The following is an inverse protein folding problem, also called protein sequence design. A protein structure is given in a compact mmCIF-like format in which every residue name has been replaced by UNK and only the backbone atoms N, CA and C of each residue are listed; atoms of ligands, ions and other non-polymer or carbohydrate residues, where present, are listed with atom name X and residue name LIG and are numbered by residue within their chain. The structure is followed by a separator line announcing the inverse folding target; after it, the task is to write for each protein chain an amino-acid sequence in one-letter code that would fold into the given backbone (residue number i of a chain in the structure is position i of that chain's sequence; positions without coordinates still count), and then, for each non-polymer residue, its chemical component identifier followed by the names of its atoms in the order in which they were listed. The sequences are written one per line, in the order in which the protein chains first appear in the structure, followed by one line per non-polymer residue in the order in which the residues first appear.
data_IF_017427933007
#
_entry.id   IF_017427933007
#
_cell.length_a   1.000
_cell.length_b   1.000
_cell.length_c   1.000
_cell.angle_alpha   90.00
_cell.angle_beta   90.00
_cell.angle_gamma   90.00
#
_symmetry.space_group_name_H-M   'P 1'
#
loop_
_entity.id
_entity.type
_entity.pdbx_description
1 polymer ?
#
# COMPACT_ATOMS: atom_id res chain seq x y z
N UNK A 1 -27.47 -22.66 -7.76
CA UNK A 1 -27.13 -22.66 -8.85
C UNK A 1 -29.21 -22.11 -9.21
N UNK A 2 -30.25 -22.34 -8.48
CA UNK A 2 -31.54 -21.87 -8.94
C UNK A 2 -31.64 -20.12 -8.67
N UNK A 3 -31.02 -19.71 -7.82
CA UNK A 3 -31.18 -18.35 -7.98
C UNK A 3 -30.89 -17.44 -9.34
N UNK A 4 -30.04 -18.16 -10.08
CA UNK A 4 -29.36 -17.82 -11.66
C UNK A 4 -30.37 -17.78 -12.70
N UNK A 5 -31.54 -18.37 -12.30
CA UNK A 5 -32.67 -19.01 -13.16
C UNK A 5 -34.02 -17.83 -12.97
N UNK A 6 -33.87 -17.03 -12.15
CA UNK A 6 -34.93 -15.95 -11.31
C UNK A 6 -33.62 -14.34 -12.44
N UNK A 7 -33.27 -14.81 -12.89
CA UNK A 7 -32.32 -13.67 -14.03
C UNK A 7 -31.44 -13.12 -13.50
N UNK A 8 -31.06 -13.03 -11.98
CA UNK A 8 -30.11 -12.65 -10.77
C UNK A 8 -28.51 -12.53 -11.64
N UNK A 9 -27.66 -11.57 -11.19
CA UNK A 9 -26.64 -11.56 -11.78
C UNK A 9 -25.59 -11.36 -10.50
N UNK A 10 -24.46 -11.75 -10.35
CA UNK A 10 -23.11 -12.36 -9.24
C UNK A 10 -21.82 -11.60 -9.59
N UNK A 11 -22.18 -10.34 -8.96
CA UNK A 11 -20.82 -9.75 -9.72
C UNK A 11 -19.80 -9.95 -8.35
N UNK A 12 -18.62 -10.93 -8.28
CA UNK A 12 -17.44 -10.68 -7.75
C UNK A 12 -16.69 -9.14 -7.94
N UNK A 13 -16.41 -8.49 -7.05
CA UNK A 13 -15.84 -7.27 -7.43
C UNK A 13 -14.62 -7.18 -6.62
N UNK A 14 -13.40 -7.65 -6.78
CA UNK A 14 -12.25 -7.23 -6.48
C UNK A 14 -11.12 -6.06 -6.88
N UNK A 15 -11.36 -5.34 -5.92
CA UNK A 15 -10.68 -4.30 -5.95
C UNK A 15 -8.86 -3.76 -6.40
N UNK A 16 -8.33 -4.68 -5.58
CA UNK A 16 -7.04 -5.04 -5.89
C UNK A 16 -6.12 -5.41 -6.99
N UNK A 17 -7.17 -6.57 -7.63
CA UNK A 17 -6.71 -7.09 -9.15
C UNK A 17 -7.13 -6.14 -10.20
N UNK A 18 -8.18 -5.31 -9.68
CA UNK A 18 -8.93 -4.45 -10.74
C UNK A 18 -7.87 -3.10 -10.80
N UNK A 19 -7.31 -2.76 -9.82
CA UNK A 19 -6.50 -1.11 -9.64
C UNK A 19 -5.18 -1.97 -10.23
N UNK A 20 -4.74 -3.00 -10.02
CA UNK A 20 -3.54 -3.79 -10.44
C UNK A 20 -3.07 -3.96 -11.89
N UNK A 21 -4.53 -4.38 -12.60
CA UNK A 21 -4.65 -4.35 -13.83
C UNK A 21 -5.38 -3.48 -14.80
N UNK A 22 -6.12 -2.44 -14.07
CA UNK A 22 -6.57 -1.65 -14.81
C UNK A 22 -5.84 -0.56 -16.06
N UNK A 23 -6.51 -0.78 -17.16
CA UNK A 23 -6.49 0.24 -18.13
C UNK A 23 -6.27 1.59 -17.44
N UNK A 24 -5.21 2.16 -18.45
CA UNK A 24 -5.29 3.84 -18.18
C UNK A 24 -6.64 4.51 -17.96
N UNK A 25 -7.38 3.88 -18.83
CA UNK A 25 -9.13 4.69 -19.36
C UNK A 25 -9.80 4.34 -18.40
N UNK A 26 -9.62 3.30 -17.45
CA UNK A 26 -10.66 2.44 -16.61
C UNK A 26 -10.08 3.67 -15.05
N UNK A 27 -9.18 4.02 -14.75
CA UNK A 27 -8.61 4.53 -13.74
C UNK A 27 -9.44 5.66 -13.99
N UNK A 28 -8.71 6.45 -15.00
CA UNK A 28 -10.11 8.03 -15.24
C UNK A 28 -10.86 7.96 -15.07
N UNK A 29 -11.85 6.85 -15.67
CA UNK A 29 -13.12 6.59 -15.57
C UNK A 29 -13.40 6.94 -13.63
N UNK A 30 -12.71 6.13 -13.16
CA UNK A 30 -13.05 5.78 -11.45
C UNK A 30 -12.86 6.81 -10.60
N UNK A 31 -11.65 7.77 -11.45
CA UNK A 31 -11.45 8.78 -10.71
C UNK A 31 -12.48 10.04 -11.05
N UNK A 32 -13.23 10.07 -12.22
CA UNK A 32 -13.74 10.97 -12.47
C UNK A 32 -14.93 10.63 -11.81
N UNK A 33 -15.73 9.82 -11.68
CA UNK A 33 -16.86 9.45 -10.70
C UNK A 33 -16.39 9.91 -8.99
N UNK A 34 -15.33 9.22 -8.70
CA UNK A 34 -15.11 9.75 -7.39
C UNK A 34 -14.72 11.22 -7.20
N UNK A 35 -14.16 12.30 -7.91
CA UNK A 35 -14.24 13.85 -8.31
C UNK A 35 -15.91 14.30 -8.15
N UNK A 36 -16.76 13.51 -9.19
CA UNK A 36 -18.05 14.07 -8.68
C UNK A 36 -19.06 13.99 -8.21
N UNK A 37 -18.20 12.65 -7.06
CA UNK A 37 -19.21 12.39 -5.82
C UNK A 37 -18.68 13.33 -5.08
N UNK A 38 -17.67 13.67 -5.07
CA UNK A 38 -16.89 14.62 -3.76
C UNK A 38 -17.40 16.06 -4.00
N UNK A 39 -17.97 16.56 -5.59
CA UNK A 39 -18.44 17.66 -5.54
C UNK A 39 -19.90 17.49 -5.55
N UNK A 40 -20.88 16.66 -5.37
CA UNK A 40 -22.09 16.70 -5.07
C UNK A 40 -21.76 16.51 -3.92
N UNK A 41 -20.85 16.23 -2.71
CA UNK A 41 -21.25 15.64 -1.68
C UNK A 41 -21.35 14.53 -1.16
N UNK A 42 -21.79 13.82 -2.02
CA UNK A 42 -22.25 12.47 -1.96
C UNK A 42 -21.04 11.88 -1.14
N UNK A 43 -19.55 12.07 -1.19
CA UNK A 43 -18.69 11.46 -0.57
C UNK A 43 -18.60 12.45 0.14
N UNK A 44 -18.25 12.14 1.60
CA UNK A 44 -17.60 12.87 2.57
C UNK A 44 -16.66 11.75 3.68
N UNK A 45 -15.95 12.81 4.02
CA UNK A 45 -15.24 11.87 4.80
C UNK A 45 -15.58 11.07 5.67
N UNK A 46 -14.75 9.45 6.68
CA UNK A 46 -15.70 9.00 7.10
C UNK A 46 -14.90 9.11 8.60
N UNK A 47 -15.85 9.12 9.56
CA UNK A 47 -15.29 9.66 11.39
C UNK A 47 -13.73 8.98 10.92
N UNK A 48 -13.15 9.23 11.98
CA UNK A 48 -11.96 8.87 11.83
C UNK A 48 -11.02 8.73 13.52
N UNK A 49 -10.39 7.88 13.62
CA UNK A 49 -9.80 7.47 14.54
C UNK A 49 -7.82 7.63 14.44
N UNK A 50 -7.26 8.61 15.44
CA UNK A 50 -6.44 9.00 15.01
C UNK A 50 -4.81 8.06 15.50
N UNK A 51 -3.82 7.09 15.45
CA UNK A 51 -2.83 7.27 15.91
C UNK A 51 -1.56 7.98 16.04
N UNK A 52 -0.82 7.88 16.84
CA UNK A 52 0.42 8.61 16.35
C UNK A 52 1.77 7.30 15.71
N UNK A 53 2.39 8.30 15.16
CA UNK A 53 3.59 6.64 14.23
C UNK A 53 3.98 6.19 15.57
N UNK A 54 4.47 6.70 16.47
CA UNK A 54 5.00 5.30 17.67
C UNK A 54 4.33 4.69 18.20
N UNK A 55 2.64 4.75 17.31
CA UNK A 55 1.77 4.27 18.14
C UNK A 55 1.04 3.25 17.46
N UNK A 56 2.05 2.35 16.18
CA UNK A 56 1.49 1.38 15.12
C UNK A 56 0.68 0.12 15.60
N UNK A 57 1.82 -0.32 16.53
CA UNK A 57 0.89 -1.63 17.44
C UNK A 57 -0.61 -1.17 18.15
N UNK A 58 -0.27 -0.26 18.60
CA UNK A 58 -1.80 -0.07 18.95
C UNK A 58 -3.23 0.09 17.72
N UNK A 59 -2.80 1.28 16.75
CA UNK A 59 -3.46 1.21 15.91
C UNK A 59 -3.93 -0.51 15.01
N UNK A 60 -3.01 -1.17 15.08
CA UNK A 60 -3.66 -2.71 14.45
C UNK A 60 -4.50 -3.29 15.35
N UNK A 61 -4.22 -3.01 16.65
CA UNK A 61 -4.91 -3.53 17.86
C UNK A 61 -6.34 -3.37 18.18
N UNK A 62 -6.47 -2.18 17.82
CA UNK A 62 -7.47 -1.21 17.68
C UNK A 62 -8.73 -1.37 16.84
N UNK A 63 -7.74 -1.85 15.40
CA UNK A 63 -8.24 -2.14 13.93
C UNK A 63 -8.98 -3.65 14.07
N UNK A 64 -8.00 -4.53 14.78
CA UNK A 64 -8.54 -5.85 14.74
C UNK A 64 -9.68 -6.36 15.84
N UNK A 65 -9.89 -5.14 16.97
CA UNK A 65 -11.22 -5.62 17.82
C UNK A 65 -12.48 -5.43 17.57
N UNK A 66 -12.55 -4.48 16.29
CA UNK A 66 -13.45 -4.40 15.72
C UNK A 66 -14.63 -3.21 16.27
N UNK A 67 -14.08 -2.22 17.23
CA UNK A 67 -14.51 -1.15 17.93
C UNK A 67 -14.08 0.06 17.64
N UNK A 68 -13.80 -0.16 15.96
CA UNK A 68 -13.57 1.66 15.00
C UNK A 68 -15.31 1.92 14.90
N UNK A 69 -15.10 2.89 14.63
CA UNK A 69 -16.06 3.43 13.56
C UNK A 69 -15.46 4.40 12.87
N UNK A 70 -15.79 4.05 11.68
CA UNK A 70 -14.89 4.50 10.08
C UNK A 70 -13.69 3.83 10.27
N UNK A 71 -12.50 4.89 9.83
CA UNK A 71 -11.27 4.79 9.15
C UNK A 71 -10.48 4.92 10.60
N UNK A 72 -9.21 3.68 10.57
CA UNK A 72 -8.51 4.17 11.86
C UNK A 72 -6.82 4.89 10.87
N UNK A 73 -6.18 6.12 11.23
CA UNK A 73 -5.40 6.70 10.34
C UNK A 73 -4.27 6.80 11.15
N UNK A 74 -3.44 6.84 10.57
CA UNK A 74 -1.48 7.07 11.31
C UNK A 74 -1.01 8.47 11.01
N UNK A 75 -0.89 9.07 12.08
CA UNK A 75 -0.44 10.52 11.93
C UNK A 75 1.43 10.38 12.03
N UNK A 76 1.63 10.32 10.31
CA UNK A 76 3.35 10.49 10.75
C UNK A 76 3.85 11.37 10.64
N UNK A 77 3.57 12.96 9.93
CA UNK A 77 3.43 14.49 9.94
C UNK A 77 2.77 15.09 10.67
N UNK A 78 3.05 16.23 11.79
CA UNK A 78 2.41 17.38 11.00
C UNK A 78 2.48 18.69 10.20
N UNK A 79 1.53 19.16 9.78
CA UNK A 79 1.07 20.02 8.77
C UNK A 79 2.63 21.17 8.74
N UNK A 80 2.73 21.59 9.89
CA UNK A 80 3.80 22.35 10.40
C UNK A 80 5.12 22.17 11.23
N UNK A 81 5.55 20.87 11.31
CA UNK A 81 6.54 20.50 12.51
C UNK A 81 7.50 20.34 11.38
N UNK A 82 9.18 20.70 12.56
CA UNK A 82 10.06 19.92 11.93
C UNK A 82 10.64 18.53 11.48
N UNK A 83 11.48 17.97 10.82
CA UNK A 83 11.18 16.67 10.39
C UNK A 83 11.36 15.92 11.38
N UNK A 84 10.41 15.08 11.75
CA UNK A 84 10.55 14.17 12.72
C UNK A 84 11.67 12.88 12.14
N UNK A 85 12.23 12.54 13.17
CA UNK A 85 13.72 11.79 12.55
C UNK A 85 12.89 10.45 13.37
N UNK A 86 11.81 9.72 12.01
CA UNK A 86 11.47 8.66 12.84
C UNK A 86 12.49 7.32 12.57
N UNK A 87 12.75 7.05 14.06
CA UNK A 87 13.18 5.79 14.30
C UNK A 87 13.22 4.22 13.65
N UNK A 88 14.60 4.34 12.71
CA UNK A 88 13.91 3.10 11.86
C UNK A 88 15.24 1.78 11.58
N UNK A 89 14.53 0.78 11.54
CA UNK A 89 15.92 -0.51 11.38
C UNK A 89 16.58 0.25 9.80
N UNK A 90 17.86 0.20 10.44
CA UNK A 90 18.76 0.26 8.81
C UNK A 90 18.49 -0.64 8.19
N UNK A 91 18.18 -0.65 6.80
CA UNK A 91 18.11 -1.70 5.30
C UNK A 91 18.80 -1.17 4.78
N UNK A 92 19.85 -1.86 3.97
CA UNK A 92 20.77 -1.92 2.80
C UNK A 92 19.68 -2.06 2.14
N UNK A 93 20.17 -1.10 0.55
CA UNK A 93 19.33 -1.27 -0.74
C UNK A 93 20.61 -1.36 -1.30
N UNK A 94 20.42 -1.02 -2.82
CA UNK A 94 21.43 -1.03 -3.42
C UNK A 94 20.51 -0.09 -5.04
N UNK A 95 21.61 0.79 -5.55
CA UNK A 95 20.90 2.09 -6.48
C UNK A 95 20.83 1.28 -7.96
N UNK A 96 20.05 1.54 -8.21
CA UNK A 96 19.50 0.86 -10.11
C UNK A 96 20.44 1.30 -11.31
N UNK A 97 21.32 2.09 -10.42
CA UNK A 97 22.16 3.47 -11.34
C UNK A 97 23.63 3.35 -11.74
N UNK A 98 23.87 1.78 -10.64
CA UNK A 98 25.40 1.59 -9.99
C UNK A 98 25.55 -0.32 -10.43
N UNK A 99 26.90 -0.64 -10.70
CA UNK A 99 27.27 -1.63 -10.89
C UNK A 99 28.37 -1.80 -9.61
N UNK A 100 28.02 -3.38 -9.27
CA UNK A 100 28.50 -4.13 -8.05
C UNK A 100 29.74 -5.36 -8.70
N UNK A 101 30.68 -5.74 -8.45
CA UNK A 101 31.62 -6.50 -9.13
C UNK A 101 32.07 -7.36 -8.15
N UNK A 102 31.63 -8.51 -8.17
CA UNK A 102 32.00 -9.92 -7.08
C UNK A 102 32.97 -10.90 -7.39
N UNK A 103 34.17 -10.69 -6.90
CA UNK A 103 35.29 -11.16 -7.39
C UNK A 103 35.34 -12.37 -6.82
N UNK A 104 35.36 -13.34 -7.55
CA UNK A 104 34.62 -15.24 -7.30
C UNK A 104 33.12 -15.13 -7.22
N UNK A 105 32.08 -14.41 -7.26
CA UNK A 105 31.04 -14.38 -7.56
C UNK A 105 30.27 -15.80 -7.54
N UNK A 106 30.63 -16.41 -8.57
CA UNK A 106 30.21 -17.92 -8.96
C UNK A 106 30.25 -19.15 -8.50
N UNK A 107 31.17 -18.69 -7.37
CA UNK A 107 31.52 -20.13 -5.73
C UNK A 107 29.89 -19.44 -5.04
N UNK A 108 29.54 -20.43 -4.39
CA UNK A 108 28.21 -20.50 -3.62
C UNK A 108 28.19 -19.40 -2.81
N UNK A 109 29.02 -18.60 -1.94
CA UNK A 109 28.86 -17.26 -1.41
C UNK A 109 27.87 -15.83 -2.23
N UNK A 110 29.41 -15.68 -2.94
CA UNK A 110 29.34 -15.39 -4.05
C UNK A 110 28.12 -15.40 -4.99
N UNK A 111 27.38 -16.37 -4.95
CA UNK A 111 26.29 -16.76 -5.76
C UNK A 111 24.68 -15.88 -5.11
N UNK A 112 24.85 -16.14 -3.67
CA UNK A 112 23.83 -15.83 -2.63
C UNK A 112 24.24 -14.83 -2.16
N UNK A 113 25.26 -14.28 -2.69
CA UNK A 113 25.81 -12.69 -2.22
C UNK A 113 25.02 -11.60 -3.90
N UNK A 114 25.22 -12.42 -4.85
CA UNK A 114 24.51 -12.01 -5.70
C UNK A 114 23.16 -11.80 -5.71
N UNK A 115 22.69 -13.36 -5.59
CA UNK A 115 21.31 -12.84 -5.33
C UNK A 115 20.63 -11.66 -4.61
N UNK A 116 21.09 -11.59 -3.22
CA UNK A 116 21.08 -10.89 -2.44
C UNK A 116 20.82 -9.05 -2.70
N UNK A 117 22.41 -8.95 -3.31
CA UNK A 117 21.89 -7.67 -4.22
C UNK A 117 21.22 -7.49 -5.10
N UNK A 118 20.52 -8.05 -6.27
CA UNK A 118 19.49 -8.34 -6.90
C UNK A 118 18.36 -8.02 -5.88
N UNK A 119 17.78 -8.84 -5.20
CA UNK A 119 16.59 -8.71 -4.10
C UNK A 119 16.83 -7.40 -3.41
N UNK A 120 17.45 -6.73 -3.29
CA UNK A 120 17.64 -5.07 -2.78
C UNK A 120 18.03 -4.08 -3.25
N UNK A 121 17.56 -4.82 -4.61
CA UNK A 121 17.15 -3.58 -5.91
C UNK A 121 18.59 -3.00 -6.81
N UNK A 122 19.43 -4.00 -6.55
CA UNK A 122 20.78 -4.19 -7.40
C UNK A 122 20.88 -4.64 -8.87
N UNK A 123 20.45 -4.19 -10.03
CA UNK A 123 20.51 -3.95 -11.55
C UNK A 123 21.52 -4.00 -12.16
#
# INVERSE_FOLDING_TARGET
MSILAKGISIFGILADEYIGSASKKDVDELQSYIRDGMKTGAIKPLSYHVFKHDQLENAFRFMAQGKHIGKVLVQIKLKDSMPTVVSAIPRTYFGTDKSWIIVGGLGGMGFELANWIVERGGR
#
